data_IF_089166128050
#
_entry.id   IF_089166128050
#
_cell.length_a   1.000
_cell.length_b   1.000
_cell.length_c   1.000
_cell.angle_alpha   90.00
_cell.angle_beta   90.00
_cell.angle_gamma   90.00
#
_symmetry.space_group_name_H-M   'P 1'
#
loop_
_entity.id
_entity.type
_entity.pdbx_description
1 polymer ?
#
# COMPACT_ATOMS: atom_id res chain seq x y z
N UNK A 1 10.46 -7.24 -5.92
CA UNK A 1 8.87 -6.07 -6.22
C UNK A 1 8.30 -5.79 -7.47
N UNK A 2 7.59 -5.92 -7.46
CA UNK A 2 6.62 -5.47 -8.53
C UNK A 2 5.52 -4.15 -8.13
N UNK A 3 5.83 -3.16 -8.66
CA UNK A 3 5.02 -1.95 -8.34
C UNK A 3 4.39 -1.12 -9.43
N UNK A 4 3.11 -0.95 -9.28
CA UNK A 4 2.64 -0.42 -10.48
C UNK A 4 1.18 0.81 -9.87
N UNK A 5 1.37 1.85 -10.40
CA UNK A 5 0.58 3.14 -10.11
C UNK A 5 -0.73 3.27 -11.08
N UNK A 6 -1.68 3.49 -10.23
CA UNK A 6 -3.21 3.78 -11.82
C UNK A 6 -3.81 4.55 -10.90
N UNK A 7 -3.84 5.53 -11.84
CA UNK A 7 -4.90 6.87 -11.39
C UNK A 7 -6.32 7.07 -11.98
N UNK A 8 -7.21 7.07 -11.51
CA UNK A 8 -8.59 7.26 -12.25
C UNK A 8 -9.29 7.95 -11.05
N UNK A 9 -9.74 9.37 -11.75
CA UNK A 9 -10.40 10.38 -11.23
C UNK A 9 -9.12 10.73 -9.80
N UNK A 10 -10.13 10.32 -8.62
CA UNK A 10 -9.50 10.92 -7.02
C UNK A 10 -8.93 9.50 -6.65
N UNK A 11 -9.37 7.99 -7.40
CA UNK A 11 -8.86 6.85 -6.37
C UNK A 11 -7.57 6.73 -7.05
N UNK A 12 -6.06 6.85 -6.35
CA UNK A 12 -4.76 6.25 -6.74
C UNK A 12 -4.93 4.81 -6.22
N UNK A 13 -4.59 3.81 -7.05
CA UNK A 13 -4.33 2.44 -7.00
C UNK A 13 -2.71 2.09 -6.89
N UNK A 14 -2.22 1.33 -5.91
CA UNK A 14 -1.05 0.79 -5.89
C UNK A 14 -0.83 -0.73 -5.71
N UNK A 15 -0.48 -1.38 -7.04
CA UNK A 15 -0.53 -2.86 -7.05
C UNK A 15 1.25 -2.78 -6.94
N UNK A 16 1.18 -3.74 -6.28
CA UNK A 16 1.89 -4.55 -5.15
C UNK A 16 2.50 -5.73 -5.73
N UNK A 17 3.07 -6.36 -6.00
CA UNK A 17 3.64 -8.23 -6.41
C UNK A 17 4.90 -8.32 -5.87
N UNK A 18 4.85 -9.91 -5.46
CA UNK A 18 6.14 -10.42 -4.70
C UNK A 18 5.94 -10.42 -3.39
N UNK A 19 7.14 -10.01 -2.96
CA UNK A 19 8.02 -9.86 -1.74
C UNK A 19 7.64 -7.97 -1.06
N UNK A 20 7.53 -8.02 -0.53
CA UNK A 20 7.70 -6.63 0.55
C UNK A 20 8.05 -6.87 1.89
N UNK A 21 9.51 -6.47 1.92
CA UNK A 21 10.23 -6.90 3.04
C UNK A 21 11.34 -5.19 2.92
N UNK A 22 12.27 -5.69 4.26
CA UNK A 22 13.04 -4.55 4.81
C UNK A 22 13.67 -3.80 3.38
N UNK A 23 13.98 -4.38 1.90
CA UNK A 23 14.45 -3.52 1.21
C UNK A 23 13.79 -2.99 0.49
N UNK A 24 12.79 -3.92 0.03
CA UNK A 24 11.20 -2.80 -0.75
C UNK A 24 10.51 -1.66 0.42
N UNK A 25 10.62 -1.82 1.51
CA UNK A 25 9.43 -1.11 2.26
C UNK A 25 9.59 0.27 2.05
N UNK A 26 11.08 0.70 2.12
CA UNK A 26 11.19 2.34 1.40
C UNK A 26 10.11 2.66 0.53
N UNK A 27 10.59 2.03 -0.64
CA UNK A 27 9.81 2.24 -2.08
C UNK A 27 8.13 2.37 -1.54
N UNK A 28 7.68 1.28 -0.67
CA UNK A 28 6.57 1.72 -0.55
C UNK A 28 5.69 2.35 -0.29
N UNK A 29 6.32 3.18 0.95
CA UNK A 29 6.40 4.01 1.39
C UNK A 29 6.45 5.72 1.06
N UNK A 30 7.19 5.66 -0.18
CA UNK A 30 7.16 6.90 -1.42
C UNK A 30 6.09 6.12 -1.83
N UNK A 31 5.66 5.41 -2.86
CA UNK A 31 4.71 4.97 -3.59
C UNK A 31 3.50 5.80 -2.95
N UNK A 32 3.27 5.23 -1.67
CA UNK A 32 1.85 5.44 -1.11
C UNK A 32 1.95 6.96 -0.63
N UNK A 33 2.77 7.70 -0.14
CA UNK A 33 3.43 8.96 -0.23
C UNK A 33 2.55 10.06 -1.56
N UNK A 34 3.18 9.36 -2.29
CA UNK A 34 3.29 10.20 -3.78
C UNK A 34 1.71 10.06 -4.22
N UNK A 35 0.92 8.92 -4.21
CA UNK A 35 -0.35 8.90 -4.54
C UNK A 35 -1.27 9.44 -3.30
N UNK A 36 -1.16 9.85 -2.19
CA UNK A 36 -1.91 10.79 -1.02
C UNK A 36 -1.61 12.22 -1.66
N UNK A 37 -0.67 11.98 -2.12
CA UNK A 37 -0.71 14.12 -2.36
C UNK A 37 -1.48 14.44 -3.81
N UNK A 38 -1.38 13.16 -4.55
CA UNK A 38 -2.40 13.28 -6.24
C UNK A 38 -3.76 12.62 -6.08
N UNK A 39 -4.21 12.18 -5.16
CA UNK A 39 -5.44 11.32 -5.35
C UNK A 39 -6.08 11.44 -3.73
N UNK A 40 -7.66 11.76 -3.67
CA UNK A 40 -8.34 11.40 -2.09
C UNK A 40 -8.42 10.32 -1.79
N UNK A 41 -8.54 9.11 -2.46
CA UNK A 41 -8.64 7.93 -1.77
C UNK A 41 -7.44 6.76 -2.59
N UNK A 42 -6.39 6.35 -1.76
CA UNK A 42 -5.60 5.47 -2.13
C UNK A 42 -5.68 3.99 -1.80
N UNK A 43 -5.82 3.19 -2.78
CA UNK A 43 -5.60 1.45 -2.63
C UNK A 43 -4.81 0.82 -2.71
N UNK A 44 -4.26 0.06 -1.94
CA UNK A 44 -3.13 -1.12 -1.79
C UNK A 44 -3.85 -2.50 -2.30
N UNK A 45 -3.52 -2.61 -3.21
CA UNK A 45 -3.47 -3.85 -3.92
C UNK A 45 -2.69 -5.04 -3.78
N UNK A 46 -3.03 -6.00 -2.89
CA UNK A 46 -2.05 -6.55 -2.27
C UNK A 46 -2.02 -8.64 -3.16
N UNK A 47 -2.98 -8.14 -3.90
CA UNK A 47 -3.46 -9.54 -4.77
C UNK A 47 -2.07 -10.50 -5.20
N UNK A 48 -1.20 -10.03 -5.62
CA UNK A 48 -0.27 -10.71 -5.95
C UNK A 48 1.12 -10.49 -5.25
N UNK A 49 1.04 -10.00 -4.11
CA UNK A 49 2.12 -9.98 -2.72
C UNK A 49 1.69 -11.56 -2.35
N UNK A 50 3.17 -12.76 -2.13
CA UNK A 50 3.30 -13.62 -1.88
C UNK A 50 3.94 -13.89 -0.58
N UNK A 51 4.68 -13.04 -0.49
CA UNK A 51 5.44 -12.52 1.31
C UNK A 51 5.55 -11.40 1.66
N UNK A 52 5.27 -10.98 2.96
CA UNK A 52 5.26 -9.52 3.40
C UNK A 52 5.71 -9.77 4.93
N UNK A 53 7.28 -9.01 5.23
CA UNK A 53 7.37 -9.26 6.69
C UNK A 53 7.06 -7.90 7.40
N UNK A 54 7.54 -7.79 8.91
CA UNK A 54 6.81 -6.60 9.64
C UNK A 54 7.13 -5.52 9.09
N UNK A 55 8.86 -5.20 8.04
CA UNK A 55 8.35 -4.23 7.94
C UNK A 55 7.81 -3.75 6.84
N UNK A 56 7.24 -4.66 5.79
CA UNK A 56 6.22 -4.30 5.14
C UNK A 56 4.80 -4.08 5.61
N UNK A 57 4.65 -4.65 6.26
CA UNK A 57 3.35 -4.23 7.30
C UNK A 57 3.42 -3.17 7.57
N UNK A 58 4.81 -2.44 8.55
CA UNK A 58 4.87 -1.75 9.07
C UNK A 58 4.56 -0.43 7.93
N UNK A 59 5.13 -0.62 6.68
CA UNK A 59 5.26 0.64 5.51
C UNK A 59 3.64 0.53 5.41
N UNK A 60 2.63 -0.26 5.54
CA UNK A 60 1.02 -0.01 5.22
C UNK A 60 0.39 0.64 6.38
N UNK A 61 0.70 0.56 7.55
CA UNK A 61 0.46 0.93 8.59
C UNK A 61 0.58 2.71 8.57
N UNK A 62 1.66 2.92 8.25
CA UNK A 62 3.02 4.42 7.71
C UNK A 62 1.56 5.03 6.88
N UNK A 63 1.12 4.24 6.34
CA UNK A 63 0.62 4.94 4.67
C UNK A 63 -0.69 5.24 5.59
N UNK A 64 -1.32 4.12 6.14
CA UNK A 64 -2.32 4.69 6.58
C UNK A 64 -2.98 5.64 7.63
N UNK A 65 -1.70 5.92 8.65
CA UNK A 65 -1.45 7.03 9.20
C UNK A 65 -1.38 8.46 8.36
N UNK A 66 -0.50 8.43 7.50
CA UNK A 66 -0.08 9.18 6.90
C UNK A 66 -1.68 9.91 6.09
N UNK A 67 -2.52 9.02 5.85
CA UNK A 67 -4.10 9.25 5.22
C UNK A 67 -4.76 9.83 5.82
N UNK A 68 -4.49 9.71 7.75
CA UNK A 68 -5.36 9.82 8.61
C UNK A 68 -5.31 11.42 8.85
N UNK A 69 -3.93 11.65 8.72
CA UNK A 69 -3.46 13.08 8.69
C UNK A 69 -3.70 14.27 8.13
N UNK A 70 -4.56 13.56 7.40
CA UNK A 70 -5.11 14.64 6.21
C UNK A 70 -6.38 14.73 5.91
N UNK A 71 -7.22 16.12 6.00
CA UNK A 71 -8.49 16.07 6.03
C UNK A 71 -9.21 15.54 4.32
N UNK A 72 -10.12 14.30 4.41
CA UNK A 72 -10.52 13.87 3.39
C UNK A 72 -9.76 13.11 2.34
N UNK A 73 -8.92 12.55 3.05
CA UNK A 73 -8.20 11.36 2.67
C UNK A 73 -8.26 10.00 2.71
N UNK A 74 -8.13 8.66 1.67
CA UNK A 74 -8.92 7.59 2.43
C UNK A 74 -7.37 6.69 1.79
N UNK A 75 -7.55 5.40 2.97
CA UNK A 75 -6.70 4.63 2.74
C UNK A 75 -6.89 3.17 2.88
N UNK A 76 -6.98 2.04 1.81
CA UNK A 76 -8.11 1.24 2.18
C UNK A 76 -6.55 0.51 1.05
N UNK A 77 -7.24 -1.47 2.17
CA UNK A 77 -6.04 -2.32 1.79
C UNK A 77 -7.20 -3.24 0.67
N UNK A 78 -6.69 -3.44 -0.34
CA UNK A 78 -7.89 -4.84 -1.26
C UNK A 78 -7.28 -5.25 -1.57
N UNK A 79 -8.16 -6.55 -2.41
CA UNK A 79 -7.42 -7.96 -2.70
C UNK A 79 -6.35 -8.55 -2.19
N UNK A 80 -6.63 -8.39 -0.71
CA UNK A 80 -5.55 -8.86 0.29
C UNK A 80 -4.87 -10.56 0.07
N UNK A 81 -3.74 -10.70 -0.43
CA UNK A 81 -3.76 -12.36 -0.67
C UNK A 81 -4.15 -12.94 0.47
N UNK A 82 -4.00 -14.43 0.27
CA UNK A 82 -4.02 -15.16 1.49
C UNK A 82 -2.75 -15.64 2.21
N UNK A 83 -1.74 -15.20 1.69
CA UNK A 83 -0.35 -15.19 2.13
C UNK A 83 -0.54 -14.10 2.97
N UNK A 84 -0.49 -12.72 2.84
CA UNK A 84 -0.66 -11.91 3.37
C UNK A 84 -1.55 -11.82 4.82
N UNK A 85 -3.01 -12.03 4.31
CA UNK A 85 -3.73 -12.49 5.04
C UNK A 85 -3.08 -13.34 6.39
N UNK A 86 -2.54 -14.28 6.05
CA UNK A 86 -1.80 -15.13 7.24
C UNK A 86 -1.32 -14.32 8.16
N UNK A 87 -0.62 -13.35 7.82
CA UNK A 87 0.73 -12.76 8.42
C UNK A 87 -0.30 -11.56 9.76
N UNK A 88 -1.30 -10.68 9.08
CA UNK A 88 -2.11 -9.45 9.26
C UNK A 88 -2.89 -9.85 10.14
N UNK A 89 -3.56 -11.16 10.51
CA UNK A 89 -4.66 -12.02 11.35
C UNK A 89 -3.92 -12.07 12.56
#
# INVERSE_FOLDING_TARGET
MSIEQKINGDVGTLILGEEIDLDSSPTVRENIKDLLTSTKIVEVNLANVSYIDSSGIASLIEGMQMAKQQTGKEFHLVDVSNEVMKVIE
#
